data_IF_173632844464
#
_entry.id   IF_173632844464
#
_cell.length_a   1.000
_cell.length_b   1.000
_cell.length_c   1.000
_cell.angle_alpha   90.00
_cell.angle_beta   90.00
_cell.angle_gamma   90.00
#
_symmetry.space_group_name_H-M   'P 1'
#
loop_
_entity.id
_entity.type
_entity.pdbx_description
1 polymer ?
#
# COMPACT_ATOMS: atom_id res chain seq x y z
N UNK A 1 -35.08 -1.46 -4.79
CA UNK A 1 -34.26 0.07 -3.83
C UNK A 1 -32.52 -0.01 -4.71
N UNK A 2 -32.34 0.93 -5.60
CA UNK A 2 -32.00 1.03 -7.35
C UNK A 2 -30.33 0.85 -6.48
N UNK A 3 -29.36 0.07 -7.14
CA UNK A 3 -28.19 -0.02 -6.72
C UNK A 3 -27.81 1.09 -8.11
N UNK A 4 -27.49 2.47 -7.11
CA UNK A 4 -26.34 3.24 -8.10
C UNK A 4 -25.33 2.38 -8.58
N UNK A 5 -24.85 1.95 -9.84
CA UNK A 5 -23.97 2.08 -10.69
C UNK A 5 -23.21 3.40 -10.72
N UNK A 6 -21.85 3.61 -9.88
CA UNK A 6 -21.19 5.23 -9.67
C UNK A 6 -20.15 5.28 -10.99
N UNK A 7 -19.77 4.64 -11.92
CA UNK A 7 -19.22 5.06 -12.77
C UNK A 7 -19.91 5.15 -14.38
N UNK A 8 -21.45 5.17 -14.51
CA UNK A 8 -22.26 5.84 -15.38
C UNK A 8 -22.06 7.10 -15.44
N UNK A 9 -21.53 7.79 -15.17
CA UNK A 9 -21.65 9.21 -14.62
C UNK A 9 -20.71 10.04 -15.47
N UNK A 10 -19.78 9.99 -16.22
CA UNK A 10 -18.48 10.50 -16.89
C UNK A 10 -18.26 10.69 -17.83
N UNK A 11 -19.23 10.02 -18.34
CA UNK A 11 -19.16 9.53 -20.80
C UNK A 11 -17.78 8.96 -21.11
N UNK A 12 -18.10 8.64 -22.50
CA UNK A 12 -17.18 7.63 -23.09
C UNK A 12 -15.67 8.55 -22.85
N UNK A 13 -15.47 9.83 -23.19
CA UNK A 13 -14.71 10.51 -23.36
C UNK A 13 -13.84 10.29 -21.52
N UNK A 14 -14.51 10.62 -20.40
CA UNK A 14 -14.35 10.59 -18.98
C UNK A 14 -13.35 9.44 -19.31
N UNK A 15 -14.00 8.33 -19.50
CA UNK A 15 -13.15 6.48 -19.02
C UNK A 15 -12.24 6.44 -20.10
N UNK A 16 -12.20 7.08 -21.48
CA UNK A 16 -11.46 6.74 -22.14
C UNK A 16 -9.90 7.69 -21.35
N UNK A 17 -9.99 9.10 -21.10
CA UNK A 17 -9.13 9.86 -20.60
C UNK A 17 -8.50 9.08 -19.11
N UNK A 18 -9.24 8.25 -17.95
CA UNK A 18 -8.48 7.58 -16.76
C UNK A 18 -8.38 6.55 -17.49
N UNK A 19 -8.67 5.43 -18.38
CA UNK A 19 -7.73 4.58 -19.15
C UNK A 19 -6.66 5.15 -19.70
N UNK A 20 -6.65 5.91 -19.92
CA UNK A 20 -5.29 6.36 -21.09
C UNK A 20 -4.04 6.57 -20.08
N UNK A 21 -4.61 7.40 -18.60
CA UNK A 21 -3.82 8.24 -18.12
C UNK A 21 -3.56 7.13 -16.96
N UNK A 22 -4.31 6.21 -16.59
CA UNK A 22 -3.73 4.83 -15.62
C UNK A 22 -2.27 3.95 -16.67
N UNK A 23 -2.83 3.41 -17.91
CA UNK A 23 -1.71 2.87 -18.87
C UNK A 23 -0.67 3.60 -19.21
N UNK A 24 -0.48 5.11 -19.66
CA UNK A 24 0.13 5.47 -19.79
C UNK A 24 1.60 6.02 -18.34
N UNK A 25 0.32 6.05 -17.43
CA UNK A 25 1.30 6.32 -16.00
C UNK A 25 2.00 5.16 -15.39
N UNK A 26 2.66 3.67 -16.59
CA UNK A 26 3.57 3.17 -16.47
C UNK A 26 3.52 1.81 -15.14
N UNK A 27 2.16 1.71 -14.65
CA UNK A 27 1.98 0.41 -13.91
C UNK A 27 2.96 -0.45 -14.03
N UNK A 28 3.23 -1.49 -13.31
CA UNK A 28 3.91 -2.52 -12.90
C UNK A 28 3.30 -4.08 -13.59
N UNK A 29 3.43 -4.86 -13.97
CA UNK A 29 2.61 -5.85 -13.79
C UNK A 29 1.61 -6.83 -13.31
N UNK A 30 3.04 -6.09 -11.72
CA UNK A 30 1.71 -7.05 -10.06
C UNK A 30 0.97 -5.70 -9.93
N UNK A 31 0.80 -4.49 -10.55
CA UNK A 31 -0.34 -3.31 -9.72
C UNK A 31 -1.65 -3.65 -10.59
N UNK A 32 -2.75 -3.61 -9.33
CA UNK A 32 -4.19 -4.07 -9.55
C UNK A 32 -4.75 -2.54 -9.02
N UNK A 33 -5.69 -2.15 -9.23
CA UNK A 33 -7.34 -1.73 -8.78
C UNK A 33 -7.72 -2.41 -7.67
N UNK A 34 -8.07 -1.53 -6.81
CA UNK A 34 -8.34 -1.92 -5.64
C UNK A 34 -9.55 -3.16 -5.17
N UNK A 35 -9.73 -4.12 -4.77
CA UNK A 35 -10.92 -5.20 -4.92
C UNK A 35 -11.97 -4.55 -5.16
N UNK A 36 -12.78 -3.60 -4.32
CA UNK A 36 -13.67 -3.17 -4.15
C UNK A 36 -14.21 -2.00 -5.32
N UNK A 37 -13.22 -1.95 -6.17
CA UNK A 37 -13.59 -1.43 -7.69
C UNK A 37 -13.88 -2.07 -8.95
N UNK A 38 -12.92 -3.14 -8.69
CA UNK A 38 -13.11 -4.57 -9.84
C UNK A 38 -14.80 -5.12 -9.19
N UNK A 39 -14.95 -5.13 -8.74
CA UNK A 39 -16.47 -5.61 -7.83
C UNK A 39 -17.41 -4.57 -7.96
N UNK A 40 -17.08 -3.48 -8.37
CA UNK A 40 -18.30 -2.44 -8.82
C UNK A 40 -19.08 -2.16 -7.82
N UNK A 41 -18.48 -2.18 -6.12
CA UNK A 41 -18.55 -1.62 -5.02
C UNK A 41 -18.06 -0.42 -4.79
N UNK A 42 -17.56 0.10 -5.44
CA UNK A 42 -16.98 1.45 -5.13
C UNK A 42 -17.12 2.37 -4.28
N UNK A 43 -18.48 2.48 -4.63
CA UNK A 43 -19.04 3.64 -3.80
C UNK A 43 -19.42 3.57 -2.44
N UNK A 44 -19.16 1.80 -1.70
CA UNK A 44 -19.53 1.40 -0.25
C UNK A 44 -18.34 0.21 -0.13
N UNK A 45 -17.47 1.04 -0.13
CA UNK A 45 -15.95 0.25 0.50
C UNK A 45 -16.59 -0.08 2.03
N UNK A 46 -16.18 -1.29 2.28
CA UNK A 46 -16.24 -2.44 3.57
C UNK A 46 -15.02 -2.38 4.41
N UNK A 47 -14.94 -2.31 5.95
CA UNK A 47 -13.63 -2.60 6.71
C UNK A 47 -13.10 -3.51 6.50
N UNK A 48 -13.97 -4.51 6.19
CA UNK A 48 -13.27 -6.00 6.30
C UNK A 48 -12.62 -6.58 4.94
N UNK A 49 -12.91 -5.24 3.81
CA UNK A 49 -12.57 -5.28 1.91
C UNK A 49 -10.86 -4.95 2.44
N UNK A 50 -10.83 -3.91 2.96
CA UNK A 50 -9.51 -3.16 3.35
C UNK A 50 -8.96 -3.95 4.25
N UNK A 51 -9.00 -4.95 5.07
CA UNK A 51 -8.45 -5.80 6.02
C UNK A 51 -8.07 -6.96 4.97
N UNK A 52 -8.59 -7.43 4.14
CA UNK A 52 -8.56 -8.70 3.06
C UNK A 52 -7.36 -8.19 2.05
N UNK A 53 -7.51 -6.98 1.51
CA UNK A 53 -7.25 -6.32 0.75
C UNK A 53 -5.12 -5.93 1.06
N UNK A 54 -5.37 -5.32 2.33
CA UNK A 54 -3.64 -5.37 3.15
C UNK A 54 -3.14 -6.62 3.30
N UNK A 55 -4.08 -7.90 3.68
CA UNK A 55 -3.49 -8.64 4.02
C UNK A 55 -3.15 -9.59 2.68
N UNK A 56 -4.15 -9.36 1.71
CA UNK A 56 -3.61 -9.90 0.54
C UNK A 56 -1.90 -9.26 -0.06
N UNK A 57 -1.71 -8.02 -0.14
CA UNK A 57 -0.29 -7.36 -0.47
C UNK A 57 0.22 -7.49 0.32
N UNK A 58 0.13 -7.36 1.56
CA UNK A 58 1.41 -7.48 2.72
C UNK A 58 1.61 -9.32 2.79
N UNK A 59 0.82 -10.19 2.59
CA UNK A 59 1.14 -11.62 3.03
C UNK A 59 2.30 -12.24 1.69
N UNK A 60 1.23 -11.19 0.66
CA UNK A 60 2.29 -11.78 -1.08
C UNK A 60 3.57 -11.47 -1.14
N UNK A 61 4.55 -10.18 -0.38
CA UNK A 61 5.17 -9.88 -1.00
C UNK A 61 5.95 -10.13 0.09
N UNK A 62 5.59 -10.66 1.60
CA UNK A 62 6.21 -11.16 2.61
C UNK A 62 6.53 -12.91 2.52
N UNK A 63 5.43 -13.48 1.79
CA UNK A 63 5.92 -14.96 1.64
C UNK A 63 7.15 -15.38 1.28
N UNK A 64 7.26 -14.70 -0.61
CA UNK A 64 8.87 -14.46 -0.70
C UNK A 64 9.84 -14.24 0.10
N UNK A 65 9.81 -13.52 1.23
CA UNK A 65 11.14 -12.75 2.03
C UNK A 65 11.34 -13.86 3.29
N UNK A 66 10.03 -14.33 3.64
CA UNK A 66 10.13 -15.59 4.90
C UNK A 66 10.03 -16.73 5.29
N UNK A 67 10.39 -17.32 3.76
CA UNK A 67 10.87 -18.85 3.46
C UNK A 67 12.22 -19.17 4.37
N UNK A 68 12.00 -19.18 5.66
CA UNK A 68 13.61 -19.63 6.57
C UNK A 68 14.16 -18.74 7.13
N UNK A 69 14.15 -17.09 7.37
CA UNK A 69 14.90 -16.38 7.77
C UNK A 69 13.98 -15.82 9.19
N UNK A 70 15.25 -15.72 10.13
CA UNK A 70 14.55 -15.11 11.58
C UNK A 70 14.66 -13.93 11.70
N UNK A 71 13.50 -13.05 11.81
CA UNK A 71 13.33 -11.61 11.65
C UNK A 71 13.05 -11.16 13.05
N UNK A 72 14.69 -10.55 13.97
CA UNK A 72 14.64 -10.15 15.00
C UNK A 72 13.60 -8.14 15.08
N UNK A 73 13.63 -7.52 14.13
CA UNK A 73 13.10 -6.36 13.78
C UNK A 73 11.89 -6.55 12.67
N UNK A 74 10.58 -6.43 12.72
CA UNK A 74 9.64 -5.87 11.76
C UNK A 74 9.29 -4.61 11.68
N UNK A 75 9.39 -3.89 10.74
CA UNK A 75 8.68 -2.98 10.43
C UNK A 75 7.67 -2.51 9.02
N UNK A 76 6.31 -2.19 9.67
CA UNK A 76 5.77 -2.20 8.55
C UNK A 76 5.09 -0.77 8.28
N UNK A 77 5.09 -0.25 7.38
CA UNK A 77 4.68 1.43 6.69
C UNK A 77 3.50 1.05 5.79
N UNK A 78 2.40 1.90 6.09
CA UNK A 78 0.71 2.19 6.08
C UNK A 78 0.36 3.39 6.25
N UNK A 79 0.43 4.22 5.18
CA UNK A 79 0.03 5.56 5.15
C UNK A 79 -1.01 6.03 5.67
N UNK A 80 -2.11 5.38 5.49
CA UNK A 80 -3.77 6.30 6.03
C UNK A 80 -4.11 4.90 6.74
N UNK A 81 -3.92 3.43 6.66
CA UNK A 81 -4.55 2.78 7.45
C UNK A 81 -4.47 2.23 8.75
N UNK A 82 -4.90 2.59 9.86
CA UNK A 82 -4.14 2.55 11.30
C UNK A 82 -4.99 1.08 11.57
N UNK A 83 -5.18 -0.18 11.15
CA UNK A 83 -5.83 -1.35 11.80
C UNK A 83 -5.84 -1.84 13.26
N UNK A 84 -7.26 -2.01 13.62
CA UNK A 84 -6.34 -2.41 14.98
C UNK A 84 -6.94 -3.94 14.31
N UNK A 85 -6.51 -5.25 15.11
CA UNK A 85 -5.47 -5.35 15.12
C UNK A 85 -3.93 -4.82 14.50
N UNK A 86 -3.02 -4.00 15.28
CA UNK A 86 -2.34 -3.76 14.05
C UNK A 86 -1.53 -4.78 12.74
N UNK A 87 -1.06 -3.90 11.71
CA UNK A 87 -0.58 -5.01 10.44
C UNK A 87 0.39 -5.49 11.19
N UNK A 88 1.52 -4.92 11.82
CA UNK A 88 2.71 -6.05 12.52
C UNK A 88 2.24 -7.24 13.20
N UNK A 89 0.84 -7.22 13.77
CA UNK A 89 0.30 -7.94 14.53
C UNK A 89 -0.28 -9.00 14.17
N UNK A 90 -0.75 -8.82 13.11
CA UNK A 90 -1.07 -9.47 12.03
C UNK A 90 -0.28 -10.44 11.59
N UNK A 91 1.03 -10.21 11.05
CA UNK A 91 2.25 -10.50 10.33
C UNK A 91 2.82 -11.52 11.27
N UNK A 92 2.94 -11.09 12.49
CA UNK A 92 3.46 -11.88 14.13
C UNK A 92 2.73 -13.07 14.03
N UNK A 93 1.54 -12.88 14.16
CA UNK A 93 0.49 -13.55 14.61
C UNK A 93 0.49 -14.84 13.14
N UNK A 94 0.51 -14.11 11.81
CA UNK A 94 0.36 -15.49 11.10
C UNK A 94 1.89 -15.85 10.99
N UNK A 95 2.78 -15.49 10.48
CA UNK A 95 4.03 -16.19 10.58
C UNK A 95 4.65 -16.92 11.69
N UNK A 96 4.18 -17.07 12.84
CA UNK A 96 4.30 -17.38 14.05
C UNK A 96 5.68 -16.79 14.37
N UNK A 97 6.29 -15.56 14.78
CA UNK A 97 7.51 -15.18 14.66
C UNK A 97 7.41 -15.22 16.40
N UNK A 98 8.78 -15.47 16.70
CA UNK A 98 9.41 -15.38 18.52
C UNK A 98 8.50 -14.00 18.98
N UNK A 99 8.40 -14.45 20.48
CA UNK A 99 8.00 -13.56 21.16
C UNK A 99 8.51 -12.20 21.72
N UNK A 100 10.01 -12.14 21.16
CA UNK A 100 10.76 -11.07 21.47
C UNK A 100 11.58 -10.42 20.29
N UNK A 101 10.63 -10.33 19.01
CA UNK A 101 10.46 -9.40 17.93
C UNK A 101 10.25 -8.55 18.34
N UNK A 102 10.73 -7.16 17.70
CA UNK A 102 10.51 -6.04 17.86
C UNK A 102 9.54 -5.23 16.30
N UNK A 103 8.57 -4.97 17.27
CA UNK A 103 7.71 -4.21 16.01
C UNK A 103 7.77 -3.16 15.77
N UNK A 104 7.40 -2.19 14.71
CA UNK A 104 7.47 -0.87 14.76
C UNK A 104 6.17 -0.60 13.68
N UNK A 105 4.87 0.06 14.01
CA UNK A 105 3.97 0.23 12.85
C UNK A 105 4.12 1.67 12.74
N UNK A 106 4.47 2.15 11.19
CA UNK A 106 4.27 3.50 10.89
C UNK A 106 3.68 4.20 9.89
N UNK A 107 2.44 4.92 10.58
CA UNK A 107 1.52 5.24 9.85
C UNK A 107 1.53 6.80 10.19
N UNK A 108 0.52 7.49 9.08
CA UNK A 108 -0.02 8.85 8.58
C UNK A 108 1.30 9.73 8.42
N UNK A 109 2.17 8.73 7.59
CA UNK A 109 3.31 9.57 6.84
C UNK A 109 3.03 9.21 5.24
N UNK A 110 2.80 10.10 4.50
CA UNK A 110 2.55 9.52 3.52
C UNK A 110 1.19 10.07 2.22
N UNK A 111 1.13 9.94 0.94
CA UNK A 111 -0.02 10.83 -0.05
C UNK A 111 -1.22 9.58 0.31
N UNK A 112 -1.99 10.23 0.13
CA UNK A 112 -3.72 9.79 0.23
C UNK A 112 -4.19 8.16 -0.46
N UNK A 113 -4.10 7.54 0.08
CA UNK A 113 -4.14 5.67 -0.11
C UNK A 113 -5.77 5.88 1.23
N UNK A 114 -6.55 6.25 0.02
CA UNK A 114 -8.06 6.13 0.82
C UNK A 114 -9.11 5.32 -0.49
N UNK A 115 -9.19 4.75 -0.35
CA UNK A 115 -10.40 3.92 -1.12
C UNK A 115 -11.75 4.83 -1.57
N UNK A 116 -11.27 5.92 -1.29
CA UNK A 116 -12.16 6.76 -1.46
C UNK A 116 -11.89 7.44 -3.20
N UNK A 117 -12.33 5.95 -3.79
CA UNK A 117 -12.95 6.03 -5.09
C UNK A 117 -13.44 7.61 -5.90
N UNK A 118 -12.90 8.39 -6.29
CA UNK A 118 -13.63 9.49 -6.92
C UNK A 118 -15.04 9.40 -7.78
N UNK A 119 -16.35 8.96 -7.28
CA UNK A 119 -17.29 8.78 -8.24
C UNK A 119 -18.01 10.29 -8.31
N UNK A 120 -17.31 11.28 -8.43
CA UNK A 120 -18.00 12.29 -8.87
C UNK A 120 -17.48 12.25 -10.26
N UNK A 121 -17.87 13.58 -10.97
CA UNK A 121 -17.85 14.05 -12.71
C UNK A 121 -16.58 15.17 -12.68
N UNK A 122 -16.06 15.29 -11.66
CA UNK A 122 -15.71 16.96 -12.11
C UNK A 122 -13.72 15.82 -12.99
N UNK A 123 -13.73 15.92 -14.16
CA UNK A 123 -12.41 15.48 -15.01
C UNK A 123 -10.82 15.52 -14.49
N UNK A 124 -10.71 17.10 -13.54
CA UNK A 124 -9.90 17.73 -12.93
C UNK A 124 -9.48 16.48 -11.79
N UNK A 125 -10.54 15.82 -10.63
CA UNK A 125 -10.56 15.19 -9.82
C UNK A 125 -10.34 13.94 -9.92
N UNK A 126 -11.03 13.14 -11.06
CA UNK A 126 -10.80 11.76 -11.62
C UNK A 126 -9.38 11.50 -11.65
N UNK A 127 -8.76 12.64 -12.17
CA UNK A 127 -6.91 12.04 -12.25
C UNK A 127 -6.81 11.40 -10.99
N UNK A 128 -7.27 11.85 -9.57
CA UNK A 128 -6.68 11.16 -8.46
C UNK A 128 -7.04 9.62 -8.06
N UNK A 129 -8.05 9.43 -8.47
CA UNK A 129 -8.11 7.82 -8.96
C UNK A 129 -6.83 6.96 -9.67
N UNK A 130 -6.45 7.82 -10.27
CA UNK A 130 -5.27 7.43 -11.12
C UNK A 130 -3.86 7.09 -10.65
N UNK A 131 -3.88 7.50 -9.22
CA UNK A 131 -2.85 7.78 -8.35
C UNK A 131 -2.70 6.64 -6.87
N UNK A 132 -3.88 5.85 -6.91
CA UNK A 132 -3.91 4.68 -5.64
C UNK A 132 -3.84 3.37 -6.49
N UNK A 133 -2.80 2.68 -7.32
CA UNK A 133 -3.18 1.34 -7.37
C UNK A 133 -2.62 0.59 -5.99
N UNK A 134 -3.38 -0.60 -5.77
CA UNK A 134 -3.01 -1.44 -4.74
C UNK A 134 -1.06 -2.17 -4.68
N UNK A 135 -0.83 -1.54 -4.33
CA UNK A 135 0.61 -1.84 -4.43
C UNK A 135 1.57 -2.48 -3.13
N UNK A 136 2.00 -3.08 -2.94
CA UNK A 136 3.03 -3.47 -1.06
C UNK A 136 4.20 -3.71 -1.73
N UNK A 137 5.52 -3.67 -1.32
CA UNK A 137 6.76 -4.04 -1.30
C UNK A 137 7.18 -4.64 0.20
N UNK A 138 8.50 -5.68 0.20
CA UNK A 138 8.95 -5.66 0.89
C UNK A 138 10.72 -5.99 0.77
N UNK A 139 11.12 -5.67 1.75
CA UNK A 139 12.83 -5.52 1.92
C UNK A 139 13.30 -6.58 3.22
N UNK A 140 14.52 -7.33 3.24
CA UNK A 140 15.13 -7.90 3.88
C UNK A 140 16.52 -7.01 4.23
N UNK A 141 16.57 -6.66 5.38
CA UNK A 141 18.21 -6.09 5.86
C UNK A 141 18.76 -6.98 6.78
N UNK A 142 20.01 -7.13 6.23
CA UNK A 142 20.64 -7.90 7.64
C UNK A 142 21.94 -7.51 8.02
N UNK A 143 22.84 -7.05 8.89
CA UNK A 143 23.87 -7.11 9.32
C UNK A 143 24.54 -8.71 9.44
N UNK A 144 23.97 -9.70 9.12
CA UNK A 144 24.56 -11.24 9.27
C UNK A 144 25.54 -11.37 8.21
N UNK A 145 26.78 -11.18 7.47
CA UNK A 145 27.66 -11.19 6.13
C UNK A 145 27.60 -12.79 5.75
N UNK A 146 27.02 -13.49 6.66
CA UNK A 146 26.89 -14.95 6.18
C UNK A 146 25.38 -15.20 6.34
N UNK A 147 24.16 -14.80 6.40
CA UNK A 147 22.74 -14.80 5.92
C UNK A 147 22.79 -15.51 4.29
N UNK A 148 21.95 -16.45 4.55
CA UNK A 148 21.90 -17.67 3.39
C UNK A 148 21.27 -16.61 2.09
N UNK A 149 22.03 -15.59 1.17
CA UNK A 149 21.39 -14.99 0.10
C UNK A 149 22.51 -13.89 -0.11
N UNK A 150 23.30 -13.67 -1.50
CA UNK A 150 23.47 -12.55 -1.91
C UNK A 150 23.46 -11.66 -1.81
N UNK A 151 24.01 -9.93 -1.29
CA UNK A 151 23.12 -9.19 -0.72
C UNK A 151 23.07 -8.41 -2.47
N UNK A 152 22.20 -8.01 -2.56
CA UNK A 152 21.54 -7.47 -4.01
C UNK A 152 22.27 -5.82 -3.72
N UNK A 153 22.25 -5.02 -2.49
CA UNK A 153 22.66 -3.92 -1.81
C UNK A 153 23.40 -3.77 -0.66
N UNK A 154 24.08 -2.88 -0.88
CA UNK A 154 24.81 -2.43 0.14
C UNK A 154 24.56 -0.85 0.99
N UNK A 155 24.08 -0.92 2.14
CA UNK A 155 23.46 0.34 2.61
C UNK A 155 24.59 0.59 2.97
N UNK A 156 25.84 2.18 2.69
CA UNK A 156 26.76 2.52 3.22
C UNK A 156 26.28 3.63 4.30
N UNK A 157 25.19 4.57 4.02
CA UNK A 157 25.72 5.61 4.72
C UNK A 157 23.71 5.91 4.48
N UNK A 158 22.94 6.23 5.48
CA UNK A 158 21.88 6.86 6.06
C UNK A 158 21.91 8.08 6.32
N UNK A 159 21.46 9.50 5.95
CA UNK A 159 21.39 10.68 5.55
C UNK A 159 19.82 10.94 6.14
N UNK A 160 19.86 11.85 7.72
CA UNK A 160 18.14 12.38 7.72
C UNK A 160 18.75 13.71 7.59
N UNK A 161 17.87 14.18 7.00
CA UNK A 161 17.69 15.40 6.89
C UNK A 161 15.95 16.18 7.59
N UNK A 162 16.33 16.80 8.73
CA UNK A 162 14.99 16.98 9.37
C UNK A 162 14.68 18.64 9.25
N UNK A 163 13.99 19.12 8.15
CA UNK A 163 13.39 20.23 7.74
C UNK A 163 11.81 20.91 8.57
N UNK A 164 12.00 20.10 9.30
CA UNK A 164 10.45 20.28 9.97
C UNK A 164 10.21 21.49 11.46
N UNK A 165 11.55 22.32 11.63
CA UNK A 165 11.91 23.03 12.26
C UNK A 165 12.17 24.50 12.02
N UNK A 166 12.03 24.72 10.29
CA UNK A 166 13.08 25.40 9.71
C UNK A 166 11.59 26.33 9.46
N UNK A 167 11.48 27.46 9.77
CA UNK A 167 10.27 28.09 9.95
C UNK A 167 9.85 29.09 8.65
N UNK A 168 10.86 29.29 7.89
CA UNK A 168 11.55 29.47 6.19
C UNK A 168 11.06 28.42 5.14
N UNK A 169 10.09 27.46 5.79
CA UNK A 169 9.89 26.55 4.78
C UNK A 169 8.40 26.48 3.64
N UNK A 170 7.69 28.11 4.40
CA UNK A 170 6.24 28.45 3.91
C UNK A 170 6.17 29.59 2.61
#
# INVERSE_FOLDING_TARGET
MSATRPLKNIGLPGYRLLLHTIVNSGPGDETYGPRNILEGREAAPTLSGSFSEIDDIALDTLDALFAGTDIDILVAYVSLFSPEPSLTSRVVNRYKMREHIKTFNISGMGESIRSNWYCGKELSVILSNCQFPSCGFSMLLTNNGSANGKPVMKLDQLVRTHLGADDDAY
#
